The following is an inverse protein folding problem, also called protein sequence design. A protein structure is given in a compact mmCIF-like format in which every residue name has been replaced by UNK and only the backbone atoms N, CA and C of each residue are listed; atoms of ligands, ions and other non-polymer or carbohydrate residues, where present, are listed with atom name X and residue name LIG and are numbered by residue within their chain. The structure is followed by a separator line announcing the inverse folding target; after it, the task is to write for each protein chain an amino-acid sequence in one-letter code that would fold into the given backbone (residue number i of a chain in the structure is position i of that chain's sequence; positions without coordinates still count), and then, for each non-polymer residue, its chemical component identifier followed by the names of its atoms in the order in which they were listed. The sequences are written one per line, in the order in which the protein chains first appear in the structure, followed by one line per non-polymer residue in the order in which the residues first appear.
data_IF_424312802134
#
_entry.id   IF_424312802134
#
_cell.length_a   1.000
_cell.length_b   1.000
_cell.length_c   1.000
_cell.angle_alpha   90.00
_cell.angle_beta   90.00
_cell.angle_gamma   90.00
#
_symmetry.space_group_name_H-M   'P 1'
#
loop_
_entity.id
_entity.type
_entity.pdbx_description
1 polymer ?
#
# COMPACT_ATOMS: atom_id res chain seq x y z
N UNK A 1 -13.63 1.15 11.12
CA UNK A 1 -13.18 2.03 10.31
C UNK A 1 -12.20 2.12 9.15
N UNK A 2 -12.02 2.44 8.15
CA UNK A 2 -11.65 2.15 7.06
C UNK A 2 -10.09 2.31 6.81
N UNK A 3 -9.21 2.15 6.27
CA UNK A 3 -8.20 2.82 6.04
C UNK A 3 -7.33 2.25 4.62
N UNK A 4 -6.69 3.21 3.94
CA UNK A 4 -5.91 2.79 2.84
C UNK A 4 -4.62 2.54 2.97
N UNK A 5 -3.72 1.30 2.57
CA UNK A 5 -2.33 1.17 3.00
C UNK A 5 -2.03 1.04 1.83
N UNK A 6 -0.90 0.92 1.89
CA UNK A 6 0.44 0.48 1.05
C UNK A 6 0.95 -0.58 0.80
N UNK A 7 2.04 -0.86 -0.20
CA UNK A 7 2.68 -1.35 -0.06
C UNK A 7 3.93 -1.91 0.86
N UNK A 8 4.51 -1.09 1.75
CA UNK A 8 5.27 -0.87 2.43
C UNK A 8 4.86 -1.38 4.51
N UNK A 9 3.79 -1.43 4.13
CA UNK A 9 2.22 -2.20 5.38
C UNK A 9 2.37 -3.49 4.60
N UNK A 10 1.76 -3.41 3.86
CA UNK A 10 1.35 -4.94 3.23
C UNK A 10 2.45 -5.74 3.65
N UNK A 11 3.13 -5.28 3.00
CA UNK A 11 4.38 -6.58 3.13
C UNK A 11 4.37 -6.98 3.84
N UNK A 12 4.38 -6.49 5.35
CA UNK A 12 4.93 -6.83 6.53
C UNK A 12 3.78 -7.23 7.19
N UNK A 13 2.43 -7.84 6.46
CA UNK A 13 1.69 -9.12 6.87
C UNK A 13 1.84 -10.29 6.31
N UNK A 14 2.58 -10.07 5.25
CA UNK A 14 3.10 -11.66 4.69
C UNK A 14 4.22 -12.13 5.19
N UNK A 15 5.89 -11.01 5.12
CA UNK A 15 6.91 -11.25 5.24
C UNK A 15 7.31 -11.24 7.08
N UNK A 16 7.89 -11.22 7.99
CA UNK A 16 8.53 -11.29 9.32
C UNK A 16 9.54 -9.76 8.75
N UNK A 17 9.14 -8.87 9.13
CA UNK A 17 9.77 -7.84 9.19
C UNK A 17 9.33 -6.54 10.62
N UNK A 18 10.31 -5.50 10.65
CA UNK A 18 10.36 -4.53 11.52
C UNK A 18 8.85 -4.17 12.09
N UNK A 19 8.43 -4.11 12.77
CA UNK A 19 6.65 -3.81 12.89
C UNK A 19 5.74 -4.33 12.39
N UNK A 20 5.64 -5.64 11.54
CA UNK A 20 5.22 -6.50 11.26
C UNK A 20 3.69 -6.96 12.48
N UNK A 21 3.97 -7.11 13.71
CA UNK A 21 2.77 -6.79 14.99
C UNK A 21 2.42 -5.81 14.54
N UNK A 22 2.46 -4.52 14.55
CA UNK A 22 1.58 -3.62 14.16
C UNK A 22 0.91 -3.46 13.11
N UNK A 23 1.33 -3.65 11.76
CA UNK A 23 0.87 -3.92 10.65
C UNK A 23 -0.19 -4.77 10.55
N UNK A 24 0.00 -6.02 11.16
CA UNK A 24 -0.98 -6.73 11.23
C UNK A 24 -2.17 -6.47 12.38
N UNK A 25 -1.66 -6.13 12.92
CA UNK A 25 -2.90 -5.41 14.39
C UNK A 25 -3.87 -4.29 12.75
N UNK A 26 -3.61 -3.59 12.02
CA UNK A 26 -4.47 -2.55 11.41
C UNK A 26 -5.40 -3.95 10.46
N UNK A 27 -4.91 -4.95 9.82
CA UNK A 27 -6.10 -5.88 9.13
C UNK A 27 -6.95 -6.39 10.21
N UNK A 28 -6.65 -6.22 11.50
CA UNK A 28 -7.30 -7.08 12.12
C UNK A 28 -8.29 -5.89 12.83
N UNK A 29 -7.95 -4.82 12.83
CA UNK A 29 -8.80 -3.72 13.27
C UNK A 29 -9.98 -3.07 12.54
N UNK A 30 -9.07 -2.86 11.99
CA UNK A 30 -9.59 -1.73 10.86
C UNK A 30 -10.07 -2.73 9.07
N UNK A 31 -10.76 -2.34 8.14
CA UNK A 31 -10.94 -2.77 6.80
C UNK A 31 -9.86 -1.70 5.97
N UNK A 32 -9.12 -2.95 5.33
CA UNK A 32 -7.88 -2.23 4.68
C UNK A 32 -8.21 -2.52 3.00
N UNK A 33 -8.18 -1.00 2.55
CA UNK A 33 -8.09 -0.87 1.25
C UNK A 33 -6.75 -0.42 0.54
N UNK A 34 -6.98 -0.51 -0.70
CA UNK A 34 -5.80 -0.27 -1.77
C UNK A 34 -5.93 -0.16 -2.98
N UNK A 35 -5.45 0.29 -3.76
CA UNK A 35 -5.30 0.37 -5.56
C UNK A 35 -4.61 -1.20 -5.87
N UNK A 36 -5.19 -1.92 -7.03
CA UNK A 36 -5.04 -3.35 -6.89
C UNK A 36 -3.39 -3.34 -7.49
N UNK A 37 -2.76 -2.17 -8.09
CA UNK A 37 -1.58 -2.22 -7.87
C UNK A 37 -0.42 -2.82 -6.85
N UNK A 38 -1.20 -2.74 -5.36
CA UNK A 38 -0.59 -3.02 -4.11
C UNK A 38 0.00 -4.56 -4.32
N UNK A 39 -0.78 -5.45 -5.16
CA UNK A 39 -0.30 -6.77 -5.46
C UNK A 39 1.26 -7.11 -6.08
N UNK A 40 1.29 -6.19 -7.38
CA UNK A 40 2.33 -6.31 -7.66
C UNK A 40 3.57 -5.31 -7.16
N UNK A 41 3.18 -4.37 -6.52
CA UNK A 41 4.56 -4.24 -5.75
C UNK A 41 4.49 -4.84 -4.24
N UNK A 42 3.60 -5.45 -3.52
CA UNK A 42 4.17 -6.47 -2.49
C UNK A 42 4.77 -7.95 -3.18
N UNK A 43 4.17 -8.21 -4.45
CA UNK A 43 5.08 -9.14 -5.00
C UNK A 43 6.37 -9.11 -5.48
N UNK A 44 6.87 -7.84 -5.94
CA UNK A 44 8.25 -7.55 -6.32
C UNK A 44 9.09 -7.11 -5.10
N UNK A 45 8.22 -6.95 -3.46
CA UNK A 45 9.63 -7.02 -2.77
C UNK A 45 9.25 -8.14 -2.45
N UNK A 46 8.42 -9.46 -2.52
CA UNK A 46 8.70 -10.79 -1.84
C UNK A 46 9.25 -11.49 -2.91
N UNK A 47 9.43 -10.95 -4.06
CA UNK A 47 10.76 -11.91 -5.00
C UNK A 47 11.68 -10.86 -4.56
N UNK A 48 11.99 -9.81 -4.52
CA UNK A 48 13.25 -9.58 -3.66
C UNK A 48 13.76 -10.11 -2.54
N UNK A 49 12.86 -10.48 -1.71
CA UNK A 49 13.62 -11.32 -0.15
C UNK A 49 13.66 -12.80 -0.86
N UNK A 50 12.94 -13.75 -1.87
CA UNK A 50 13.34 -14.62 -2.15
C UNK A 50 14.64 -15.19 -2.79
N UNK A 51 14.87 -13.87 -3.62
CA UNK A 51 16.00 -13.89 -4.06
C UNK A 51 17.51 -13.44 -3.23
N UNK A 52 16.91 -13.00 -2.16
CA UNK A 52 17.91 -13.00 -1.13
C UNK A 52 18.07 -14.16 0.37
N UNK A 53 17.05 -14.96 -0.29
CA UNK A 53 17.09 -16.25 0.30
C UNK A 53 16.40 -16.18 2.28
N UNK A 54 15.89 -14.70 2.37
CA UNK A 54 14.80 -14.35 3.40
C UNK A 54 13.90 -15.47 3.29
N UNK A 55 13.24 -15.33 2.08
CA UNK A 55 11.69 -16.61 2.54
C UNK A 55 11.81 -17.45 1.22
N UNK A 56 11.23 -18.56 1.17
CA UNK A 56 11.03 -19.71 0.58
C UNK A 56 10.06 -19.72 -0.81
N UNK A 57 10.28 -19.70 -1.93
CA UNK A 57 9.70 -19.61 -2.86
C UNK A 57 8.13 -20.03 -2.71
N UNK A 58 8.03 -21.17 -1.83
CA UNK A 58 6.71 -21.84 -0.91
C UNK A 58 5.80 -20.25 -0.69
N UNK A 59 6.69 -19.64 0.23
CA UNK A 59 5.84 -18.97 1.34
C UNK A 59 5.63 -17.65 0.61
N UNK A 60 6.36 -16.81 -0.74
CA UNK A 60 6.06 -16.03 -1.68
C UNK A 60 4.67 -16.34 -1.97
N UNK A 61 4.42 -17.39 -2.52
CA UNK A 61 3.44 -18.32 -3.41
C UNK A 61 2.21 -18.04 -2.90
N UNK A 62 2.69 -18.49 -1.35
CA UNK A 62 1.26 -18.38 -0.46
C UNK A 62 0.88 -17.29 -0.11
N UNK A 63 1.78 -16.40 0.32
CA UNK A 63 1.74 -14.47 0.34
C UNK A 63 0.62 -13.78 -0.70
N UNK A 64 1.37 -14.20 -1.89
CA UNK A 64 0.65 -13.73 -3.21
C UNK A 64 -1.14 -14.36 -2.92
N UNK A 65 -1.37 -15.67 -2.73
CA UNK A 65 -2.95 -15.92 -2.69
C UNK A 65 -3.59 -15.39 -1.30
N UNK A 66 -2.86 -15.06 -0.58
CA UNK A 66 -3.26 -14.47 0.98
C UNK A 66 -4.12 -13.08 0.73
N UNK A 67 -2.27 -12.40 -0.25
CA UNK A 67 -2.72 -10.65 0.05
C UNK A 67 -4.03 -10.26 -0.27
N UNK A 68 -4.69 -11.04 -1.66
CA UNK A 68 -6.61 -10.52 -1.61
C UNK A 68 -7.22 -10.27 -0.88
N UNK A 69 -7.44 -11.27 -0.51
CA UNK A 69 -8.45 -11.68 1.24
C UNK A 69 -8.29 -10.58 1.78
N UNK A 70 -6.86 -9.90 2.39
CA UNK A 70 -6.63 -8.56 3.77
C UNK A 70 -7.31 -8.08 2.91
N UNK A 71 -7.82 -6.94 1.67
CA UNK A 71 -7.70 -5.98 1.07
C UNK A 71 -8.99 -5.95 0.50
N UNK A 72 -9.72 -4.82 0.37
CA UNK A 72 -10.68 -3.98 -0.53
C UNK A 72 -9.66 -3.48 -1.41
N UNK A 73 -9.84 -4.65 -3.03
CA UNK A 73 -8.96 -3.60 -3.99
C UNK A 73 -9.72 -2.92 -4.74
N UNK A 74 -9.22 -1.74 -5.21
CA UNK A 74 -9.73 -0.77 -5.97
C UNK A 74 -9.10 -0.95 -7.42
N UNK A 75 -9.72 -0.61 -8.93
CA UNK A 75 -9.28 -0.87 -10.15
C UNK A 75 -8.64 0.08 -10.13
N UNK A 76 -7.67 0.38 -10.35
CA UNK A 76 -6.39 1.61 -10.97
C UNK A 76 -6.48 2.24 -12.41
N UNK A 77 -7.55 1.68 -13.21
CA UNK A 77 -8.13 2.32 -14.78
C UNK A 77 -8.67 3.70 -13.46
N UNK A 78 -9.60 2.84 -12.28
CA UNK A 78 -10.68 4.21 -12.23
C UNK A 78 -10.05 5.90 -11.77
N UNK A 79 -8.90 5.43 -11.46
CA UNK A 79 -7.72 6.32 -10.06
C UNK A 79 -6.96 6.95 -11.29
N UNK A 80 -6.75 6.52 -12.55
CA UNK A 80 -5.73 7.26 -13.67
C UNK A 80 -5.84 8.54 -13.85
N UNK A 81 -6.64 9.14 -13.77
CA UNK A 81 -6.32 10.53 -14.77
C UNK A 81 -6.46 11.37 -13.22
N UNK A 82 -6.45 10.94 -12.09
CA UNK A 82 -6.58 11.60 -11.00
C UNK A 82 -5.35 11.86 -10.08
N UNK A 83 -4.55 10.37 -10.11
CA UNK A 83 -3.42 10.06 -9.68
C UNK A 83 -2.03 11.36 -10.70
N UNK A 84 -2.60 11.08 -12.37
CA UNK A 84 -1.36 11.32 -13.56
C UNK A 84 -1.50 13.11 -12.75
N UNK A 85 -2.94 13.52 -12.74
CA UNK A 85 -2.99 14.84 -12.18
C UNK A 85 -2.47 15.54 -10.65
N UNK A 86 -2.48 14.22 -9.75
CA UNK A 86 -1.31 14.68 -8.76
C UNK A 86 0.21 14.35 -9.02
N UNK A 87 0.47 13.77 -10.03
CA UNK A 87 1.96 13.38 -10.02
C UNK A 87 2.20 14.06 -10.94
N UNK A 88 1.84 15.22 -11.66
CA UNK A 88 2.32 16.10 -12.60
C UNK A 88 2.05 17.63 -11.55
N UNK A 89 1.65 17.95 -10.49
CA UNK A 89 1.37 18.47 -9.45
C UNK A 89 2.36 18.44 -8.44
N UNK A 90 2.96 17.33 -7.63
CA UNK A 90 3.81 17.31 -6.90
C UNK A 90 5.14 17.05 -7.30
N UNK A 91 4.85 16.82 -8.55
CA UNK A 91 6.38 16.17 -9.36
C UNK A 91 7.13 14.79 -9.18
N UNK A 92 6.31 14.03 -8.71
CA UNK A 92 6.00 12.68 -7.48
C UNK A 92 5.82 11.23 -8.79
N UNK A 93 6.08 10.10 -8.72
CA UNK A 93 6.16 9.15 -9.51
C UNK A 93 4.93 8.31 -9.22
N UNK A 94 4.01 8.35 -10.17
CA UNK A 94 2.70 8.08 -10.26
C UNK A 94 2.23 6.70 -9.78
N UNK A 95 3.05 5.99 -9.33
CA UNK A 95 2.59 4.62 -8.48
C UNK A 95 2.40 5.13 -7.28
N UNK A 96 2.83 6.22 -6.73
CA UNK A 96 2.76 6.91 -5.07
C UNK A 96 1.32 7.42 -5.31
N UNK A 97 0.59 8.44 -6.57
CA UNK A 97 -0.22 8.99 -6.85
C UNK A 97 -1.36 7.74 -6.94
N UNK A 98 -1.52 6.73 -7.52
CA UNK A 98 -2.79 5.91 -6.65
C UNK A 98 -3.08 6.02 -5.65
N UNK A 99 -2.15 5.52 -4.57
CA UNK A 99 -2.49 6.04 -2.77
C UNK A 99 -3.35 6.58 -2.99
N UNK A 100 -2.69 8.02 -3.33
CA UNK A 100 -3.21 9.24 -2.97
C UNK A 100 -4.72 9.76 -3.44
N UNK A 101 -4.92 9.37 -4.81
CA UNK A 101 -6.06 9.17 -5.30
C UNK A 101 -7.13 8.51 -4.62
N UNK A 102 -6.99 7.36 -4.39
CA UNK A 102 -8.02 7.00 -3.68
C UNK A 102 -7.66 7.35 -1.90
N UNK A 103 -6.93 7.70 -1.11
CA UNK A 103 -7.29 8.18 -0.11
C UNK A 103 -8.11 9.63 -0.20
N UNK A 104 -7.76 10.43 -1.08
CA UNK A 104 -9.02 11.06 -1.58
C UNK A 104 -10.12 11.28 -1.77
N UNK A 105 -10.17 9.84 -3.15
CA UNK A 105 -11.79 9.93 -3.19
C UNK A 105 -12.19 9.44 -2.05
N UNK A 106 -12.02 8.02 -0.86
CA UNK A 106 -12.29 7.46 -0.33
C UNK A 106 -12.58 8.12 1.24
N UNK A 107 -11.77 9.57 0.91
CA UNK A 107 -11.40 10.25 2.44
C UNK A 107 -11.64 9.26 3.84
N UNK A 108 -10.30 8.44 3.54
CA UNK A 108 -9.67 8.06 4.23
C UNK A 108 -8.45 7.82 4.63
N UNK A 109 -8.41 8.12 5.73
CA UNK A 109 -6.79 7.52 6.45
C UNK A 109 -5.66 6.83 5.17
N UNK A 110 -4.60 6.98 4.93
CA UNK A 110 -3.57 6.62 4.40
C UNK A 110 -2.49 6.10 5.23
N UNK A 111 -2.03 5.00 5.74
CA UNK A 111 -1.58 4.47 6.66
C UNK A 111 0.04 4.23 5.74
N UNK A 112 1.08 4.71 6.09
CA UNK A 112 2.12 4.09 5.05
C UNK A 112 3.77 4.05 6.12
N UNK A 113 4.49 3.21 6.01
CA UNK A 113 5.81 3.37 6.43
C UNK A 113 7.24 3.83 5.32
N UNK A 114 6.03 4.27 4.31
CA UNK A 114 7.24 5.05 3.46
C UNK A 114 7.11 6.75 3.73
N UNK A 115 8.49 7.05 4.10
CA UNK A 115 8.59 8.58 4.40
C UNK A 115 8.24 9.50 3.33
N UNK A 116 8.58 9.04 1.84
CA UNK A 116 8.00 10.14 1.04
C UNK A 116 6.83 9.75 0.23
N UNK A 117 6.19 8.69 0.21
CA UNK A 117 4.46 8.37 0.52
C UNK A 117 4.04 9.99 1.35
N UNK A 118 4.32 9.24 2.73
CA UNK A 118 3.59 10.36 3.77
C UNK A 118 3.97 11.69 3.27
N UNK A 119 5.32 12.17 3.34
CA UNK A 119 5.56 13.57 2.73
C UNK A 119 4.42 13.96 1.52
N UNK A 120 4.64 13.05 0.49
CA UNK A 120 3.65 13.94 -0.06
C UNK A 120 2.51 14.18 -0.05
N UNK A 121 1.75 12.76 0.66
CA UNK A 121 0.77 12.84 1.09
C UNK A 121 -0.34 14.51 1.64
N UNK A 122 0.92 14.80 2.65
CA UNK A 122 0.56 16.01 3.48
C UNK A 122 0.90 16.99 2.51
N UNK A 123 0.70 17.11 1.22
CA UNK A 123 0.80 18.04 -0.06
C UNK A 123 -0.51 17.71 -1.09
N UNK A 124 -1.61 16.92 -0.32
CA UNK A 124 -2.35 16.33 -1.01
C UNK A 124 -3.87 17.38 0.04
N UNK A 125 -4.85 18.12 -0.36
CA UNK A 125 -5.41 18.82 0.42
C UNK A 125 -6.44 17.59 0.47
N UNK A 126 -7.11 17.70 1.85
CA UNK A 126 -7.80 16.27 2.37
C UNK A 126 -7.47 15.27 2.83
N UNK A 127 -6.48 15.09 2.53
CA UNK A 127 -5.40 13.39 3.04
C UNK A 127 -4.75 13.47 4.45
N UNK A 128 -5.54 12.65 4.84
CA UNK A 128 -4.87 12.25 6.64
C UNK A 128 -3.99 10.95 6.26
N UNK A 129 -2.78 11.40 6.48
CA UNK A 129 -1.40 10.52 6.45
C UNK A 129 -0.70 10.18 7.79
N UNK A 130 -0.67 8.54 8.35
CA UNK A 130 -0.61 8.13 9.33
C UNK A 130 0.77 7.32 9.10
N UNK A 131 1.71 7.42 9.66
CA UNK A 131 3.09 6.99 9.83
C UNK A 131 2.43 5.06 10.47
N UNK A 132 3.03 4.31 10.16
CA UNK A 132 3.09 2.70 10.98
C UNK A 132 3.83 2.76 11.99
#
# INVERSE_FOLDING_TARGET
MSLIVDASVAVKWVADEENSSRARALYLADDCMAPDLIIAEVGNAMWKKQRRNLVTAEQMKAAMLALPERLHLFDIAELAQRAAEIAIKLDHPIYDCFYLALAERERCALVSADAKLLAAAKKVKGIEARKL
#
